data_IF_520982624725
#
_entry.id   IF_520982624725
#
_cell.length_a   1.000
_cell.length_b   1.000
_cell.length_c   1.000
_cell.angle_alpha   90.00
_cell.angle_beta   90.00
_cell.angle_gamma   90.00
#
_symmetry.space_group_name_H-M   'P 1'
#
loop_
_entity.id
_entity.type
_entity.pdbx_description
1 polymer ?
#
# COMPACT_ATOMS: atom_id res chain seq x y z
N UNK A 1 7.66 56.18 -11.90
CA UNK A 1 6.50 56.39 -10.58
C UNK A 1 6.49 54.94 -9.64
N UNK A 2 6.96 54.87 -8.61
CA UNK A 2 6.85 53.85 -7.61
C UNK A 2 6.11 53.33 -6.95
N UNK A 3 4.87 52.53 -6.90
CA UNK A 3 3.99 51.99 -6.46
C UNK A 3 4.47 50.90 -5.50
N UNK A 4 4.42 51.41 -4.05
CA UNK A 4 4.58 50.98 -2.83
C UNK A 4 3.53 50.14 -2.01
N UNK A 5 3.40 48.91 -2.02
CA UNK A 5 2.86 48.09 -1.32
C UNK A 5 2.83 47.95 -0.06
N UNK A 6 2.26 48.37 1.36
CA UNK A 6 2.56 48.78 2.15
C UNK A 6 1.74 47.08 3.08
N UNK A 7 2.26 45.62 3.38
CA UNK A 7 1.59 44.87 3.62
C UNK A 7 1.54 45.03 5.32
N UNK A 8 0.24 45.29 6.28
CA UNK A 8 -0.29 45.15 6.64
C UNK A 8 0.37 43.80 7.71
N UNK A 9 0.58 43.37 8.91
CA UNK A 9 0.94 42.52 9.68
C UNK A 9 -0.64 42.17 10.74
N UNK A 10 -1.50 41.14 10.59
CA UNK A 10 -2.37 41.49 11.39
C UNK A 10 -1.67 40.21 12.43
N UNK A 11 -1.68 40.59 13.69
CA UNK A 11 -0.86 39.13 14.91
C UNK A 11 -2.50 38.62 15.30
N UNK A 12 -2.97 37.59 15.37
CA UNK A 12 -3.99 37.06 16.07
C UNK A 12 -3.40 36.17 16.96
N UNK A 13 -3.92 36.75 18.15
CA UNK A 13 -3.12 36.18 19.58
C UNK A 13 -4.10 35.03 19.76
N UNK A 14 -3.51 33.49 19.59
CA UNK A 14 -3.73 32.31 20.13
C UNK A 14 -3.94 32.06 21.80
N UNK A 15 -5.07 32.18 22.07
CA UNK A 15 -5.39 32.11 23.88
C UNK A 15 -5.24 30.11 23.88
N UNK A 16 -4.52 30.23 24.67
CA UNK A 16 -4.07 28.62 25.34
C UNK A 16 -5.43 28.67 26.50
N UNK A 17 -6.30 27.45 26.38
CA UNK A 17 -6.99 27.02 27.36
C UNK A 17 -6.65 25.87 27.90
N UNK A 18 -6.37 25.52 29.28
CA UNK A 18 -6.08 24.48 29.49
C UNK A 18 -7.07 23.94 30.34
N UNK A 19 -7.93 22.58 30.15
CA UNK A 19 -8.61 21.95 30.54
C UNK A 19 -7.97 20.77 31.45
N UNK A 20 -8.12 21.09 32.62
CA UNK A 20 -7.32 20.67 34.08
C UNK A 20 -9.12 19.38 34.76
N UNK A 21 -8.63 18.04 34.43
CA UNK A 21 -9.76 17.11 35.31
C UNK A 21 -9.02 16.59 36.43
N UNK A 22 -9.45 16.90 37.37
CA UNK A 22 -9.11 16.19 38.82
C UNK A 22 -10.22 15.31 39.31
N UNK A 23 -9.86 14.31 39.24
CA UNK A 23 -10.50 13.18 39.85
C UNK A 23 -10.58 13.09 41.50
N UNK A 24 -11.88 13.71 41.94
CA UNK A 24 -11.56 13.57 43.13
C UNK A 24 -11.62 11.70 43.84
N UNK A 25 -11.37 11.40 44.71
CA UNK A 25 -11.59 9.70 44.97
C UNK A 25 -12.44 9.95 46.47
N UNK A 26 -13.67 9.57 47.01
CA UNK A 26 -14.31 9.84 47.84
C UNK A 26 -14.36 8.55 48.78
N UNK A 27 -13.72 8.30 49.62
CA UNK A 27 -14.10 7.09 50.68
C UNK A 27 -15.43 7.30 51.52
N UNK A 28 -16.69 6.34 51.60
CA UNK A 28 -17.26 6.36 52.69
C UNK A 28 -17.38 5.52 53.42
N UNK A 29 -16.34 4.71 54.50
CA UNK A 29 -16.62 3.78 55.78
C UNK A 29 -18.33 4.23 55.98
N UNK A 30 -18.47 2.80 56.06
CA UNK A 30 -19.50 2.16 57.50
C UNK A 30 -20.10 1.00 57.43
N UNK A 31 -19.88 0.78 58.85
CA UNK A 31 -19.63 -0.86 58.87
C UNK A 31 -21.37 -1.76 58.88
N UNK A 32 -20.93 -3.06 59.49
CA UNK A 32 -22.50 -3.66 59.34
C UNK A 32 -22.39 -5.20 59.27
N UNK A 33 -22.05 -5.74 60.50
CA UNK A 33 -21.65 -6.99 60.28
C UNK A 33 -22.96 -7.41 60.09
N UNK A 34 -23.05 -8.97 59.51
CA UNK A 34 -24.23 -9.97 59.55
C UNK A 34 -23.78 -11.19 58.66
N UNK A 35 -23.33 -12.18 59.84
CA UNK A 35 -23.10 -13.29 59.08
C UNK A 35 -23.95 -14.25 58.71
N UNK A 36 -24.53 -14.89 57.29
CA UNK A 36 -25.53 -16.02 56.99
C UNK A 36 -24.45 -16.97 56.11
N UNK A 37 -25.01 -17.93 56.48
CA UNK A 37 -24.66 -18.81 55.89
C UNK A 37 -25.17 -19.54 54.85
N UNK A 38 -25.44 -19.41 53.43
CA UNK A 38 -26.08 -20.65 52.70
C UNK A 38 -24.68 -20.84 51.52
N UNK A 39 -24.94 -22.11 51.81
CA UNK A 39 -24.19 -22.90 50.53
C UNK A 39 -24.56 -23.19 49.13
N UNK A 40 -23.82 -22.69 48.87
CA UNK A 40 -23.98 -22.19 47.02
C UNK A 40 -22.93 -23.38 46.48
N UNK A 41 -23.51 -24.74 45.90
CA UNK A 41 -23.20 -25.39 44.56
C UNK A 41 -22.53 -24.92 43.65
N UNK A 42 -21.21 -25.59 43.46
CA UNK A 42 -20.28 -25.15 42.76
C UNK A 42 -20.93 -25.94 41.27
N UNK A 43 -21.61 -25.01 40.55
CA UNK A 43 -21.92 -25.24 39.08
C UNK A 43 -20.37 -24.90 38.34
N UNK A 44 -19.68 -26.23 38.38
CA UNK A 44 -18.43 -26.01 37.00
C UNK A 44 -18.85 -25.76 35.60
N UNK A 45 -19.26 -24.59 35.07
CA UNK A 45 -19.51 -24.49 34.44
C UNK A 45 -18.23 -24.05 33.52
N UNK A 46 -17.79 -25.43 32.92
CA UNK A 46 -16.65 -25.40 31.78
C UNK A 46 -16.73 -23.80 30.73
N UNK A 47 -16.46 -22.89 30.89
CA UNK A 47 -15.72 -22.03 29.73
C UNK A 47 -14.72 -22.65 29.15
N UNK A 48 -15.14 -23.04 27.89
CA UNK A 48 -14.51 -23.91 26.67
C UNK A 48 -13.63 -22.51 26.11
N UNK A 49 -12.27 -21.93 26.79
CA UNK A 49 -11.70 -21.39 26.25
C UNK A 49 -11.40 -22.06 24.78
N UNK A 50 -11.93 -21.03 23.98
CA UNK A 50 -11.30 -21.12 22.28
C UNK A 50 -9.44 -20.60 22.36
N UNK A 51 -9.24 -21.54 22.48
CA UNK A 51 -7.74 -21.01 21.94
C UNK A 51 -7.46 -20.82 20.96
N UNK A 52 -7.19 -19.62 21.04
CA UNK A 52 -7.04 -19.09 19.39
C UNK A 52 -5.50 -20.23 18.88
N UNK A 53 -6.26 -20.78 17.67
CA UNK A 53 -5.34 -21.34 17.27
C UNK A 53 -3.65 -20.80 16.27
N UNK A 54 -2.78 -20.04 16.96
CA UNK A 54 -1.74 -19.49 16.48
C UNK A 54 -1.71 -20.64 14.93
N UNK A 55 -1.83 -20.60 13.87
CA UNK A 55 -1.31 -21.26 12.58
C UNK A 55 0.19 -21.88 12.55
N UNK A 56 -0.14 -22.93 12.72
CA UNK A 56 1.12 -23.65 12.77
C UNK A 56 2.36 -22.92 11.60
N UNK A 57 3.89 -22.77 11.79
CA UNK A 57 3.97 -21.74 11.06
C UNK A 57 5.09 -22.84 9.98
N UNK A 58 5.07 -24.02 10.21
CA UNK A 58 5.49 -24.89 9.12
C UNK A 58 4.31 -25.17 8.30
N UNK A 59 3.14 -24.28 7.88
CA UNK A 59 1.80 -24.68 6.68
C UNK A 59 1.70 -23.23 6.49
N UNK A 60 2.40 -22.57 6.18
CA UNK A 60 2.24 -21.36 5.52
C UNK A 60 2.52 -21.33 4.06
N UNK A 61 1.00 -21.37 3.05
CA UNK A 61 1.61 -21.35 2.02
C UNK A 61 1.91 -19.69 1.11
N UNK A 62 3.01 -20.41 0.89
CA UNK A 62 3.86 -18.85 0.20
C UNK A 62 3.61 -19.08 -1.32
N UNK A 63 2.94 -18.30 -1.89
CA UNK A 63 2.73 -17.95 -3.35
C UNK A 63 3.51 -16.82 -4.10
N UNK A 64 4.48 -17.26 -5.42
CA UNK A 64 5.35 -16.51 -5.64
C UNK A 64 5.34 -16.25 -7.04
N UNK A 65 5.61 -14.90 -7.70
CA UNK A 65 5.90 -14.66 -8.97
C UNK A 65 7.11 -14.14 -9.50
N UNK A 66 7.73 -14.51 -10.44
CA UNK A 66 8.98 -13.78 -10.86
C UNK A 66 8.72 -13.78 -12.08
N UNK A 67 8.72 -12.38 -12.69
CA UNK A 67 8.84 -11.78 -13.78
C UNK A 67 9.95 -10.49 -14.01
N UNK A 68 10.44 -10.55 -15.53
CA UNK A 68 11.51 -9.80 -15.96
C UNK A 68 10.88 -8.78 -16.86
N UNK A 69 11.63 -7.57 -16.64
CA UNK A 69 10.60 -6.29 -17.34
C UNK A 69 11.78 -6.11 -18.31
N UNK A 70 11.08 -5.72 -19.47
CA UNK A 70 11.35 -5.02 -20.71
C UNK A 70 11.34 -4.16 -20.73
N UNK A 71 12.23 -3.59 -21.64
CA UNK A 71 12.56 -2.13 -22.33
C UNK A 71 11.04 -1.77 -23.51
N UNK A 72 10.64 -0.48 -23.01
CA UNK A 72 9.95 0.22 -23.82
C UNK A 72 10.23 1.21 -24.37
N UNK A 73 9.76 1.88 -25.34
CA UNK A 73 9.73 3.70 -25.92
C UNK A 73 11.33 3.61 -26.50
N UNK A 74 12.18 2.75 -27.03
CA UNK A 74 13.38 2.60 -27.38
C UNK A 74 14.41 2.86 -25.75
N UNK A 75 13.72 2.54 -24.56
CA UNK A 75 14.43 2.66 -23.53
C UNK A 75 15.47 1.78 -23.33
N UNK A 76 16.27 1.64 -22.67
CA UNK A 76 17.02 0.62 -22.21
C UNK A 76 16.78 -0.15 -20.89
N UNK A 77 15.55 0.12 -20.37
CA UNK A 77 15.27 -0.19 -18.76
C UNK A 77 14.79 -1.70 -18.96
N UNK A 78 15.29 -2.27 -17.86
CA UNK A 78 15.33 -4.07 -17.51
C UNK A 78 15.31 -4.10 -16.52
N UNK A 79 14.86 -5.32 -15.88
CA UNK A 79 15.15 -5.29 -14.10
C UNK A 79 14.63 -6.87 -14.16
N UNK A 80 14.34 -7.36 -12.88
CA UNK A 80 13.90 -8.48 -12.17
C UNK A 80 12.44 -7.86 -11.31
N UNK A 81 11.64 -8.47 -11.10
CA UNK A 81 10.23 -8.37 -10.26
C UNK A 81 10.18 -9.25 -10.01
N UNK A 82 10.05 -9.32 -8.48
CA UNK A 82 9.37 -10.86 -7.80
C UNK A 82 7.97 -10.35 -6.97
N UNK A 83 7.15 -11.15 -6.67
CA UNK A 83 6.19 -10.78 -5.54
C UNK A 83 6.15 -12.11 -4.94
N UNK A 84 5.47 -12.00 -3.59
CA UNK A 84 5.93 -12.88 -2.74
C UNK A 84 4.37 -12.70 -1.96
N UNK A 85 3.55 -13.75 -2.14
CA UNK A 85 2.21 -13.45 -0.50
C UNK A 85 2.28 -14.75 0.26
N UNK A 86 2.43 -13.85 1.68
CA UNK A 86 2.51 -14.15 3.03
C UNK A 86 1.25 -14.25 3.93
N UNK A 87 1.09 -15.20 4.49
CA UNK A 87 -0.61 -14.02 5.29
C UNK A 87 -1.13 -13.21 5.19
N UNK A 88 -1.28 -13.34 3.46
CA UNK A 88 -2.77 -12.11 3.49
C UNK A 88 -1.94 -10.59 2.79
N UNK A 89 -0.58 -11.09 2.81
CA UNK A 89 0.37 -9.24 2.41
C UNK A 89 0.70 -10.31 1.02
N UNK A 90 1.03 -9.12 0.24
CA UNK A 90 2.18 -9.09 -1.15
C UNK A 90 3.21 -8.67 -0.92
N UNK A 91 4.04 -8.67 -1.31
CA UNK A 91 5.44 -8.03 -0.67
C UNK A 91 6.37 -8.12 -2.43
N UNK A 92 6.16 -6.86 -3.02
CA UNK A 92 6.51 -6.78 -4.45
C UNK A 92 8.74 -6.15 -4.10
N UNK A 93 9.53 -6.77 -4.81
CA UNK A 93 10.83 -6.59 -4.75
C UNK A 93 11.52 -6.27 -5.85
N UNK A 94 11.61 -5.38 -6.61
CA UNK A 94 11.91 -5.59 -7.70
C UNK A 94 13.30 -4.54 -7.66
N UNK A 95 14.48 -4.84 -8.45
CA UNK A 95 15.51 -4.25 -9.12
C UNK A 95 15.35 -4.31 -10.59
N UNK A 96 16.08 -2.81 -10.62
CA UNK A 96 16.15 -1.99 -12.18
C UNK A 96 17.25 -2.06 -12.95
N UNK A 97 17.54 -2.08 -13.98
CA UNK A 97 18.86 -0.99 -14.42
C UNK A 97 18.03 -0.12 -16.18
N UNK A 98 19.63 0.41 -16.38
CA UNK A 98 19.30 1.04 -17.74
C UNK A 98 18.30 2.35 -17.31
N UNK A 99 18.00 2.79 -16.70
CA UNK A 99 17.12 3.85 -16.53
C UNK A 99 17.84 5.17 -16.50
N UNK A 100 16.91 6.84 -16.76
CA UNK A 100 17.70 7.88 -16.56
C UNK A 100 17.69 7.84 -15.09
N UNK A 101 18.80 8.67 -14.84
CA UNK A 101 18.67 9.43 -13.29
C UNK A 101 17.62 10.14 -13.27
N UNK A 102 16.97 10.30 -12.20
CA UNK A 102 15.85 11.18 -11.97
C UNK A 102 14.65 9.91 -11.00
N UNK A 103 13.29 10.60 -10.95
CA UNK A 103 12.21 10.08 -10.54
C UNK A 103 11.62 9.35 -11.48
N UNK A 104 11.29 8.58 -11.17
CA UNK A 104 10.20 7.43 -12.00
C UNK A 104 9.15 6.72 -11.70
N UNK A 105 7.64 7.14 -12.24
CA UNK A 105 6.70 6.24 -11.44
C UNK A 105 6.84 4.53 -11.61
N UNK A 106 5.84 4.05 -10.61
CA UNK A 106 6.25 2.60 -11.06
C UNK A 106 4.52 2.11 -11.02
N UNK A 107 3.71 1.67 -11.47
CA UNK A 107 2.19 1.16 -11.54
C UNK A 107 2.03 -0.51 -11.90
N UNK A 108 0.91 -0.91 -11.64
CA UNK A 108 -0.02 -2.17 -11.67
C UNK A 108 -0.98 -1.64 -13.07
N UNK A 109 -0.99 -2.21 -14.48
CA UNK A 109 -1.43 -2.09 -15.60
C UNK A 109 -2.60 -2.71 -15.74
N UNK A 110 -3.70 -2.69 -16.41
CA UNK A 110 -5.21 -4.05 -16.20
C UNK A 110 -4.66 -5.28 -16.84
N UNK A 111 -3.61 -4.97 -17.90
CA UNK A 111 -3.82 -6.54 -18.91
C UNK A 111 -2.36 -6.80 -18.82
N UNK A 112 -1.97 -8.27 -18.50
CA UNK A 112 -0.12 -8.75 -19.02
C UNK A 112 -0.52 -8.77 -20.37
N UNK A 113 -0.12 -7.71 -20.64
CA UNK A 113 0.43 -7.73 -22.55
C UNK A 113 1.34 -6.53 -22.59
N UNK A 114 2.78 -6.99 -22.88
CA UNK A 114 3.70 -6.51 -23.20
C UNK A 114 4.29 -5.90 -24.43
N UNK A 115 3.08 -6.58 -25.23
CA UNK A 115 3.81 -6.49 -27.43
C UNK A 115 3.81 -5.54 -27.67
N UNK A 116 3.64 -4.42 -27.33
CA UNK A 116 3.70 -3.36 -27.98
C UNK A 116 4.92 -2.50 -27.93
N UNK A 117 5.14 -1.81 -28.52
CA UNK A 117 6.66 -1.34 -28.47
C UNK A 117 6.20 -0.06 -27.57
N UNK A 118 5.61 0.49 -27.52
CA UNK A 118 5.13 1.94 -26.07
C UNK A 118 4.77 1.47 -25.07
N UNK A 119 4.26 0.36 -24.61
CA UNK A 119 3.74 -0.65 -23.75
C UNK A 119 2.15 -0.21 -23.43
N UNK A 120 1.52 0.41 -24.68
CA UNK A 120 0.20 0.77 -24.46
C UNK A 120 -0.81 -0.28 -24.66
N UNK A 121 -0.09 -1.31 -25.13
CA UNK A 121 -1.07 -2.66 -24.76
C UNK A 121 -1.42 -3.73 -23.60
N UNK A 122 -0.65 -2.83 -22.47
CA UNK A 122 -0.86 -3.05 -20.46
C UNK A 122 -2.25 -2.61 -20.64
N UNK A 123 -3.54 -1.49 -20.98
CA UNK A 123 -4.28 -0.72 -20.55
C UNK A 123 -3.60 0.74 -19.78
N UNK A 124 -4.57 0.94 -19.30
CA UNK A 124 -4.89 1.65 -17.91
C UNK A 124 -4.07 1.51 -16.65
N UNK A 125 -4.35 2.30 -16.18
CA UNK A 125 -3.63 1.49 -14.38
C UNK A 125 -5.05 0.43 -13.89
N UNK A 126 -4.42 -0.08 -13.36
CA UNK A 126 -5.57 -0.87 -12.51
C UNK A 126 -6.11 -0.68 -11.59
N UNK A 127 -7.21 -0.31 -12.14
CA UNK A 127 -8.34 0.35 -11.20
C UNK A 127 -9.78 -0.72 -10.77
N UNK A 128 -9.81 -1.60 -10.34
CA UNK A 128 -10.97 -2.18 -9.82
C UNK A 128 -12.73 -2.06 -9.41
N UNK A 129 -11.60 -1.14 -8.59
CA UNK A 129 -12.69 -0.05 -7.89
C UNK A 129 -13.26 1.11 -8.25
N UNK A 130 -12.52 1.68 -9.05
CA UNK A 130 -13.11 2.98 -10.13
C UNK A 130 -12.93 4.17 -9.25
N UNK A 131 -12.08 4.01 -8.26
CA UNK A 131 -11.38 5.01 -7.71
C UNK A 131 -10.56 6.03 -8.37
N UNK A 132 -10.47 7.72 -8.64
CA UNK A 132 -9.91 8.36 -9.27
C UNK A 132 -8.36 8.03 -8.72
N UNK A 133 -7.25 8.19 -9.74
CA UNK A 133 -6.05 8.14 -9.64
C UNK A 133 -5.22 9.34 -7.84
N UNK A 134 -4.32 8.78 -7.64
CA UNK A 134 -3.70 9.42 -6.47
C UNK A 134 -2.36 8.81 -5.88
N UNK A 135 -1.78 9.08 -4.96
CA UNK A 135 -1.18 8.43 -4.10
C UNK A 135 -1.52 7.36 -3.21
N UNK A 136 -0.87 5.98 -2.77
CA UNK A 136 -1.19 5.16 -2.58
C UNK A 136 -1.47 5.51 -0.84
N UNK A 137 -2.34 5.09 -0.17
CA UNK A 137 -3.39 5.42 0.92
C UNK A 137 -4.70 6.57 1.26
N UNK A 138 -4.40 7.43 0.31
CA UNK A 138 -4.96 8.66 0.24
C UNK A 138 -6.19 8.44 0.06
N UNK A 139 -6.71 9.43 1.34
CA UNK A 139 -8.18 9.22 2.00
C UNK A 139 -9.27 9.79 0.80
N UNK A 140 -9.06 10.28 -0.58
CA UNK A 140 -9.74 11.19 -1.71
C UNK A 140 -9.72 9.97 -2.03
N UNK A 141 -8.83 8.82 -2.74
CA UNK A 141 -9.24 7.64 -3.79
C UNK A 141 -7.60 7.29 -4.28
N UNK A 142 -7.47 6.22 -4.69
CA UNK A 142 -6.07 5.68 -5.25
C UNK A 142 -6.43 4.69 -6.29
N UNK A 143 -6.05 3.95 -7.39
CA UNK A 143 -5.78 2.92 -7.75
C UNK A 143 -5.57 1.92 -6.97
N UNK A 144 -5.98 0.84 -7.32
CA UNK A 144 -5.34 -0.57 -6.66
C UNK A 144 -3.98 -1.00 -7.73
N UNK A 145 -3.38 0.32 -8.58
CA UNK A 145 -2.11 -0.02 -9.33
C UNK A 145 -0.82 1.31 -9.51
N UNK A 146 -1.59 1.82 -8.27
CA UNK A 146 -1.13 2.87 -8.34
C UNK A 146 0.26 3.12 -6.74
N UNK A 147 1.11 2.23 -7.46
CA UNK A 147 2.63 2.10 -6.54
C UNK A 147 2.95 3.28 -5.77
N UNK A 148 2.99 3.89 -6.95
CA UNK A 148 4.43 5.39 -6.77
C UNK A 148 5.17 5.69 -7.11
N UNK A 149 6.66 6.90 -6.94
CA UNK A 149 8.02 7.09 -7.45
C UNK A 149 8.49 6.07 -6.65
N UNK A 150 9.91 6.22 -7.56
CA UNK A 150 10.98 5.76 -6.87
C UNK A 150 12.35 6.74 -7.15
N UNK A 151 13.34 6.71 -6.85
CA UNK A 151 14.89 7.45 -7.40
C UNK A 151 15.39 7.04 -8.33
N UNK A 152 15.92 6.92 -9.29
CA UNK A 152 17.35 6.92 -9.72
C UNK A 152 18.65 7.19 -9.68
N UNK A 153 19.92 6.63 -9.36
CA UNK A 153 20.93 7.34 -9.70
C UNK A 153 21.68 7.65 -10.73
N UNK A 154 22.53 8.25 -10.77
CA UNK A 154 23.88 8.24 -11.92
C UNK A 154 24.39 6.67 -12.42
N UNK A 155 23.59 5.72 -11.51
CA UNK A 155 24.54 4.43 -12.47
C UNK A 155 23.21 3.63 -13.14
N UNK A 156 21.99 4.29 -12.91
CA UNK A 156 20.95 3.77 -13.48
C UNK A 156 20.37 2.87 -12.96
N UNK A 157 20.97 2.87 -11.63
CA UNK A 157 20.03 1.39 -10.85
C UNK A 157 19.08 1.78 -9.74
N UNK A 158 17.81 1.10 -9.79
CA UNK A 158 16.91 1.13 -9.16
C UNK A 158 16.60 -0.09 -7.47
N UNK A 159 16.23 -0.05 -6.51
CA UNK A 159 15.49 -1.30 -5.97
C UNK A 159 14.59 -0.83 -5.70
N UNK A 160 13.08 -1.21 -5.50
CA UNK A 160 11.53 -1.09 -5.03
C UNK A 160 11.54 -2.13 -4.44
N UNK A 161 11.09 -1.58 -2.93
CA UNK A 161 10.43 -2.80 -2.65
C UNK A 161 8.46 -1.58 -1.83
N UNK A 162 7.68 -2.70 -2.22
CA UNK A 162 6.35 -2.50 -1.92
C UNK A 162 5.77 -3.76 -1.50
N UNK A 163 4.84 -3.13 -0.43
CA UNK A 163 4.50 -3.90 0.60
C UNK A 163 2.61 -3.83 0.88
N UNK A 164 1.41 -4.33 0.72
CA UNK A 164 0.25 -4.39 1.11
C UNK A 164 -0.48 -6.00 1.07
N UNK A 165 -1.56 -5.53 2.21
CA UNK A 165 -2.66 -6.43 2.20
C UNK A 165 -3.93 -6.26 0.97
N UNK A 166 -3.97 -5.46 0.25
CA UNK A 166 -5.06 -4.95 -0.81
C UNK A 166 -4.70 -5.74 -2.25
N UNK A 167 -3.57 -6.63 -2.32
CA UNK A 167 -3.19 -7.05 -3.16
C UNK A 167 -3.79 -9.14 -2.93
N UNK A 168 -3.56 -9.83 -3.67
CA UNK A 168 -3.18 -11.42 -3.64
C UNK A 168 -2.69 -11.58 -5.02
N UNK A 169 -2.44 -13.04 -4.88
CA UNK A 169 -1.58 -13.66 -5.71
C UNK A 169 -2.86 -15.23 -6.07
N UNK A 170 -3.53 -14.77 -7.22
CA UNK A 170 -4.78 -15.90 -7.59
C UNK A 170 -5.15 -16.35 -6.85
N UNK A 171 -6.05 -15.23 -5.94
CA UNK A 171 -7.11 -15.46 -5.07
C UNK A 171 -8.41 -15.07 -5.76
N UNK A 172 -9.92 -15.47 -5.34
CA UNK A 172 -10.91 -14.96 -6.42
C UNK A 172 -11.12 -13.85 -6.04
N UNK A 173 -10.83 -13.22 -5.36
CA UNK A 173 -11.21 -11.86 -5.24
C UNK A 173 -10.36 -10.12 -6.45
N UNK A 174 -11.11 -10.99 -7.51
CA UNK A 174 -11.16 -9.90 -8.72
C UNK A 174 -9.95 -7.60 -8.48
N UNK A 175 -10.97 -8.14 -7.27
CA UNK A 175 -10.38 -6.31 -7.13
C UNK A 175 -9.13 -6.31 -6.25
N UNK A 176 -8.50 -7.40 -6.30
CA UNK A 176 -6.89 -7.96 -5.37
C UNK A 176 -6.26 -8.62 -5.84
N UNK A 177 -6.78 -9.22 -6.93
CA UNK A 177 -5.72 -10.37 -7.87
C UNK A 177 -4.63 -9.75 -8.68
N UNK A 178 -3.43 -9.62 -8.90
CA UNK A 178 -2.36 -9.41 -9.32
C UNK A 178 -1.92 -9.95 -10.53
N UNK A 179 -2.73 -10.89 -10.37
CA UNK A 179 -2.32 -12.00 -11.79
C UNK A 179 -3.19 -11.72 -13.33
N UNK A 180 -2.66 -11.24 -14.29
CA UNK A 180 -3.35 -11.09 -15.19
C UNK A 180 -3.03 -9.59 -15.63
N UNK A 181 -2.43 -9.13 -14.39
CA UNK A 181 -1.91 -6.96 -14.16
C UNK A 181 -0.26 -7.45 -15.20
N UNK A 182 0.03 -5.78 -15.43
CA UNK A 182 1.57 -5.79 -15.47
C UNK A 182 2.14 -4.87 -14.94
N UNK A 183 3.54 -4.94 -14.76
CA UNK A 183 4.18 -3.95 -14.35
C UNK A 183 4.69 -2.85 -15.30
N UNK A 184 4.40 -1.80 -15.12
CA UNK A 184 4.62 -0.72 -16.02
C UNK A 184 5.81 0.78 -15.30
N UNK A 185 6.71 0.90 -15.77
CA UNK A 185 7.83 2.14 -15.36
C UNK A 185 7.59 2.94 -16.30
N UNK A 186 7.57 4.26 -15.65
CA UNK A 186 7.12 5.38 -16.46
C UNK A 186 8.82 6.14 -16.54
N UNK A 187 8.27 7.13 -17.65
CA UNK A 187 10.20 8.14 -17.74
C UNK A 187 10.11 9.02 -17.23
N UNK A 188 9.05 9.39 -16.45
CA UNK A 188 9.20 10.27 -15.01
C UNK A 188 8.54 10.33 -13.72
N UNK A 189 8.16 11.19 -12.91
CA UNK A 189 7.52 10.63 -11.51
C UNK A 189 5.90 10.86 -11.66
N UNK A 190 5.18 10.55 -11.08
CA UNK A 190 3.44 10.41 -10.84
C UNK A 190 3.68 11.76 -10.23
N UNK A 191 2.98 12.98 -10.47
CA UNK A 191 2.19 13.99 -9.86
C UNK A 191 1.03 13.81 -8.43
N UNK A 192 0.60 12.74 -8.56
CA UNK A 192 -0.47 12.18 -7.53
C UNK A 192 -1.76 12.92 -7.69
N UNK A 193 -1.85 13.88 -9.00
CA UNK A 193 -3.28 14.88 -9.18
C UNK A 193 -3.35 14.62 -10.27
N UNK A 194 -2.75 14.38 -11.76
CA UNK A 194 -3.58 14.58 -12.77
C UNK A 194 -4.19 13.32 -12.76
N UNK A 195 -5.41 13.42 -13.69
CA UNK A 195 -5.92 12.27 -13.87
C UNK A 195 -5.82 11.95 -15.45
N UNK A 196 -6.09 10.67 -15.69
CA UNK A 196 -5.88 9.42 -15.21
C UNK A 196 -4.78 8.66 -14.29
N UNK A 197 -3.60 9.46 -14.61
CA UNK A 197 -2.56 8.55 -14.15
C UNK A 197 -0.91 9.53 -14.09
N UNK A 198 -1.33 10.48 -13.56
CA UNK A 198 -0.26 11.18 -13.22
C UNK A 198 0.52 11.94 -13.50
N UNK A 199 0.41 11.91 -15.01
CA UNK A 199 1.57 12.53 -16.36
C UNK A 199 2.65 12.12 -15.97
N UNK A 200 3.20 11.03 -15.65
CA UNK A 200 4.14 10.09 -15.41
C UNK A 200 5.13 9.49 -17.28
N UNK A 201 4.65 10.19 -18.02
CA UNK A 201 4.97 10.70 -19.33
C UNK A 201 4.82 9.07 -19.95
N UNK A 202 6.13 8.53 -20.57
CA UNK A 202 5.94 7.79 -21.71
C UNK A 202 5.94 6.17 -20.66
N UNK A 203 6.10 5.15 -20.94
CA UNK A 203 6.26 4.18 -20.63
C UNK A 203 7.79 3.56 -21.10
N UNK A 204 8.51 3.02 -20.28
CA UNK A 204 9.80 3.11 -20.26
C UNK A 204 10.12 1.08 -20.22
N UNK A 205 9.48 0.84 -19.33
CA UNK A 205 9.82 -0.42 -19.21
C UNK A 205 8.33 -1.61 -18.97
N UNK A 206 7.91 -2.94 -19.36
CA UNK A 206 6.82 -3.28 -18.64
C UNK A 206 7.50 -4.64 -18.98
N UNK A 207 6.50 -5.58 -17.79
CA UNK A 207 6.51 -7.05 -16.90
C UNK A 207 5.51 -7.32 -17.17
N UNK A 208 4.79 -8.50 -17.60
CA UNK A 208 3.58 -9.28 -17.64
C UNK A 208 3.75 -10.03 -15.93
N UNK A 209 2.97 -10.15 -15.55
CA UNK A 209 2.25 -11.13 -14.12
C UNK A 209 1.59 -11.62 -14.44
N UNK A 210 1.53 -13.26 -15.18
CA UNK A 210 0.90 -14.03 -15.67
C UNK A 210 1.26 -15.44 -15.42
N UNK A 211 2.14 -15.87 -14.25
CA UNK A 211 2.05 -17.45 -13.67
C UNK A 211 2.70 -17.44 -12.13
N UNK A 212 2.44 -17.83 -11.31
CA UNK A 212 3.00 -17.97 -10.21
C UNK A 212 3.21 -19.45 -9.92
N UNK A 213 3.94 -19.55 -8.67
CA UNK A 213 4.10 -20.87 -7.89
C UNK A 213 3.93 -21.03 -6.46
N UNK A 214 3.43 -22.04 -6.17
CA UNK A 214 2.87 -22.34 -4.57
C UNK A 214 4.29 -22.64 -4.18
N UNK A 215 4.63 -23.06 -2.81
CA UNK A 215 5.34 -23.52 -1.90
C UNK A 215 5.28 -23.90 -0.93
#
# INVERSE_FOLDING_TARGET
MKNLNIYIFSMIAVGMLAFSCENAIQADEDGGNQTDTTSFENDHDSEKSEALKIADPENIKTKMIRTTLNAKSESKATGDITFEERTGQVVMEAKFKGLNKGTHAIHLHEIANCSSSDGKSAGGHWNPTGERHGKWGDAEGYHKGDIGNFEVGDDGIATVRFETAEWCIGCDDENKNIVGRSVIIHQGGDDFISQPSGDAGKRVGCAEISEYQEK
#
